data_IF_695201414437
#
_entry.id   IF_695201414437
#
_cell.length_a   1.000
_cell.length_b   1.000
_cell.length_c   1.000
_cell.angle_alpha   90.00
_cell.angle_beta   90.00
_cell.angle_gamma   90.00
#
_symmetry.space_group_name_H-M   'P 1'
#
loop_
_entity.id
_entity.type
_entity.pdbx_description
1 polymer ?
#
# COMPACT_ATOMS: atom_id res chain seq x y z
N UNK A 1 20.33 -11.25 -58.21
CA UNK A 1 19.76 -9.66 -58.32
C UNK A 1 18.51 -10.37 -57.25
N UNK A 2 18.80 -9.33 -55.93
CA UNK A 2 17.77 -9.03 -55.19
C UNK A 2 17.72 -7.45 -54.99
N UNK A 3 16.29 -7.36 -54.54
CA UNK A 3 15.74 -5.89 -54.31
C UNK A 3 15.93 -5.32 -53.61
N UNK A 4 16.19 -3.72 -53.30
CA UNK A 4 16.60 -2.96 -52.42
C UNK A 4 15.73 -2.82 -51.60
N UNK A 5 15.91 -3.02 -50.25
CA UNK A 5 14.46 -2.61 -48.79
C UNK A 5 14.39 -0.85 -49.09
N UNK A 6 13.26 -0.07 -48.85
CA UNK A 6 13.30 1.30 -48.73
C UNK A 6 13.82 1.89 -47.49
N UNK A 7 14.76 2.90 -47.57
CA UNK A 7 15.21 3.45 -46.48
C UNK A 7 14.22 4.57 -46.50
N UNK A 8 13.83 4.51 -44.86
CA UNK A 8 13.10 5.80 -44.49
C UNK A 8 13.78 7.19 -43.64
N UNK A 9 13.12 8.19 -44.43
CA UNK A 9 13.83 9.00 -43.70
C UNK A 9 13.42 9.53 -41.92
N UNK A 10 14.58 9.21 -41.49
CA UNK A 10 14.24 9.86 -40.32
C UNK A 10 14.83 11.28 -40.49
N UNK A 11 14.44 12.55 -40.20
CA UNK A 11 14.78 13.90 -40.04
C UNK A 11 15.43 14.26 -38.62
N UNK A 12 16.21 14.21 -38.40
CA UNK A 12 16.54 14.80 -37.06
C UNK A 12 16.76 15.89 -37.37
N UNK A 13 16.24 16.97 -36.28
CA UNK A 13 16.67 18.26 -36.71
C UNK A 13 18.09 18.91 -35.82
N UNK A 14 19.03 18.80 -36.40
CA UNK A 14 20.67 19.44 -35.74
C UNK A 14 20.19 21.12 -35.46
N UNK A 15 19.94 21.23 -34.07
CA UNK A 15 20.04 22.43 -33.72
C UNK A 15 21.15 22.98 -33.54
N UNK A 16 22.37 23.47 -34.06
CA UNK A 16 23.44 24.40 -34.34
C UNK A 16 22.72 25.60 -33.89
N UNK A 17 23.58 25.87 -32.58
CA UNK A 17 23.80 27.30 -31.62
C UNK A 17 25.21 27.21 -31.05
N UNK A 18 26.33 27.69 -32.01
CA UNK A 18 27.62 28.25 -31.88
C UNK A 18 26.93 29.67 -31.47
N UNK A 19 27.74 30.17 -30.48
CA UNK A 19 27.33 31.52 -29.82
C UNK A 19 28.07 32.26 -29.04
N UNK A 20 29.63 31.66 -28.88
CA UNK A 20 30.50 32.45 -27.94
C UNK A 20 30.28 34.01 -27.55
N UNK A 21 30.45 34.17 -26.23
CA UNK A 21 30.10 36.04 -25.90
C UNK A 21 31.05 35.75 -25.32
N UNK A 22 32.60 36.14 -25.18
CA UNK A 22 33.37 37.03 -24.16
C UNK A 22 32.46 37.86 -23.36
N UNK A 23 32.40 37.94 -22.04
CA UNK A 23 32.48 39.14 -21.32
C UNK A 23 32.76 39.14 -19.56
N UNK A 24 33.94 40.06 -19.74
CA UNK A 24 34.45 40.36 -18.72
C UNK A 24 34.26 39.75 -17.26
N UNK A 25 35.65 39.64 -16.90
CA UNK A 25 35.51 39.91 -15.46
C UNK A 25 35.52 41.15 -14.38
N UNK A 26 34.86 41.72 -14.00
CA UNK A 26 34.87 42.76 -13.02
C UNK A 26 34.81 42.27 -11.44
N UNK A 27 36.00 42.72 -10.78
CA UNK A 27 36.40 42.90 -9.57
C UNK A 27 35.83 43.67 -8.78
N UNK A 28 35.76 43.36 -7.81
CA UNK A 28 35.45 44.31 -6.50
C UNK A 28 34.30 44.62 -5.79
N UNK A 29 33.54 45.08 -5.41
CA UNK A 29 32.28 45.60 -4.15
C UNK A 29 31.33 45.17 -4.09
N UNK A 30 31.17 44.28 -2.87
CA UNK A 30 30.42 43.72 -1.65
C UNK A 30 29.86 45.40 -0.77
N UNK A 31 28.64 45.84 -1.09
CA UNK A 31 28.25 46.52 -0.28
C UNK A 31 27.96 45.93 1.55
N UNK A 32 28.37 45.95 2.27
CA UNK A 32 28.09 45.48 3.83
C UNK A 32 26.46 46.18 4.07
N UNK A 33 25.31 45.38 4.41
CA UNK A 33 24.25 45.41 5.23
C UNK A 33 24.36 45.81 6.30
N UNK A 34 24.29 46.91 7.27
CA UNK A 34 24.34 47.48 8.97
C UNK A 34 22.82 46.40 8.84
N UNK A 35 22.72 45.89 9.84
CA UNK A 35 21.45 45.44 10.53
C UNK A 35 21.23 46.88 11.51
N UNK A 36 20.05 47.34 11.86
CA UNK A 36 19.24 48.11 12.88
C UNK A 36 19.16 47.12 13.92
N UNK A 37 19.87 47.26 15.02
CA UNK A 37 18.96 46.64 16.30
C UNK A 37 18.08 47.65 16.92
N UNK A 38 16.60 47.20 17.08
CA UNK A 38 15.72 48.26 18.02
C UNK A 38 15.07 47.12 18.76
N UNK A 39 16.24 47.31 20.29
CA UNK A 39 15.07 46.85 21.19
C UNK A 39 14.15 47.68 21.77
N UNK A 40 13.35 47.19 23.03
CA UNK A 40 12.16 48.22 23.72
C UNK A 40 11.17 48.02 23.29
N UNK A 41 9.80 47.81 23.86
CA UNK A 41 9.66 47.83 24.95
C UNK A 41 8.63 47.61 25.23
N UNK A 42 8.22 46.91 26.53
CA UNK A 42 6.52 46.70 27.31
C UNK A 42 5.52 46.55 27.02
N UNK A 43 4.43 45.75 28.12
CA UNK A 43 4.02 45.69 28.46
C UNK A 43 2.08 45.90 27.90
N UNK A 44 1.63 44.93 28.31
CA UNK A 44 0.02 44.92 28.02
C UNK A 44 -0.27 43.86 28.86
N UNK A 45 -0.50 43.56 30.85
CA UNK A 45 -1.20 42.71 31.14
C UNK A 45 -2.71 42.93 31.09
N UNK A 46 -3.08 41.94 31.29
CA UNK A 46 -5.09 41.69 32.07
C UNK A 46 -5.93 42.75 31.19
N UNK A 47 -7.15 41.68 30.70
CA UNK A 47 -8.25 42.02 30.89
C UNK A 47 -8.72 40.48 30.74
N UNK A 48 -9.20 39.95 32.61
CA UNK A 48 -9.94 38.89 32.33
C UNK A 48 -11.61 39.50 32.43
N UNK A 49 -12.22 38.52 31.57
CA UNK A 49 -13.49 38.19 31.74
C UNK A 49 -14.50 37.61 30.94
N UNK A 50 -14.73 35.91 31.75
CA UNK A 50 -15.82 35.73 31.87
C UNK A 50 -16.62 35.44 31.21
N UNK A 51 -17.23 34.20 30.40
CA UNK A 51 -18.29 33.83 29.96
C UNK A 51 -18.29 32.34 30.53
N UNK A 52 -18.92 31.53 31.48
CA UNK A 52 -19.34 30.52 31.99
C UNK A 52 -20.49 29.46 31.66
N UNK A 53 -20.42 28.11 31.16
CA UNK A 53 -21.80 27.39 30.96
C UNK A 53 -22.21 27.77 29.93
N UNK A 54 -22.46 26.40 29.52
CA UNK A 54 -23.51 25.32 30.31
C UNK A 54 -23.15 24.29 28.62
N UNK A 55 -22.51 22.97 29.11
CA UNK A 55 -22.99 21.59 29.85
C UNK A 55 -23.19 20.52 28.78
N UNK A 56 -22.74 19.40 28.70
CA UNK A 56 -23.78 18.11 28.45
C UNK A 56 -22.37 17.36 27.88
N UNK A 57 -20.99 16.98 28.44
CA UNK A 57 -20.48 15.82 27.95
C UNK A 57 -20.54 14.36 28.95
N UNK A 58 -21.40 13.78 28.78
CA UNK A 58 -21.51 12.51 29.57
C UNK A 58 -21.90 11.30 28.67
N UNK A 59 -21.79 10.75 27.71
CA UNK A 59 -21.81 9.56 27.18
C UNK A 59 -20.27 8.46 26.89
N UNK A 60 -19.84 8.21 28.01
CA UNK A 60 -19.88 6.83 28.07
C UNK A 60 -18.79 5.87 27.46
N UNK A 61 -17.89 5.38 28.03
CA UNK A 61 -16.36 4.48 27.74
C UNK A 61 -16.83 2.79 27.18
N UNK A 62 -18.10 2.94 26.92
CA UNK A 62 -19.10 1.29 26.70
C UNK A 62 -18.99 0.97 25.12
N UNK A 63 -19.34 2.34 24.29
CA UNK A 63 -19.51 2.35 22.79
C UNK A 63 -18.40 1.85 22.10
N UNK A 64 -17.05 2.25 22.93
CA UNK A 64 -15.79 2.17 22.06
C UNK A 64 -15.76 0.54 21.96
N UNK A 65 -16.05 -0.68 22.63
CA UNK A 65 -15.62 -1.65 23.15
C UNK A 65 -16.33 -2.98 22.10
N UNK A 66 -17.79 -2.35 21.70
CA UNK A 66 -18.35 -3.37 20.56
C UNK A 66 -17.93 -2.85 19.25
N UNK A 67 -17.90 -1.96 18.64
CA UNK A 67 -17.11 -1.76 17.45
C UNK A 67 -16.25 -2.67 17.04
N UNK A 68 -15.34 -3.11 17.56
CA UNK A 68 -14.30 -4.36 17.14
C UNK A 68 -14.97 -5.64 17.23
N UNK A 69 -16.28 -6.26 17.78
CA UNK A 69 -16.60 -7.56 17.99
C UNK A 69 -17.38 -8.06 16.22
N UNK A 70 -18.06 -6.60 15.66
CA UNK A 70 -18.67 -6.96 14.86
C UNK A 70 -18.05 -7.00 13.20
N UNK A 71 -16.56 -6.60 12.96
CA UNK A 71 -16.13 -6.70 12.17
C UNK A 71 -15.51 -8.34 11.78
N UNK A 72 -15.58 -9.24 12.86
CA UNK A 72 -14.93 -10.11 12.78
C UNK A 72 -16.11 -11.47 12.30
N UNK A 73 -17.73 -11.55 12.55
CA UNK A 73 -18.38 -12.19 12.47
C UNK A 73 -18.70 -12.51 11.02
N UNK A 74 -18.54 -11.23 9.83
CA UNK A 74 -19.10 -11.14 8.55
C UNK A 74 -18.36 -11.62 7.36
N UNK A 75 -17.03 -12.85 7.81
CA UNK A 75 -16.18 -13.59 7.35
C UNK A 75 -16.99 -15.09 7.00
N UNK A 76 -17.30 -15.25 8.16
CA UNK A 76 -17.98 -16.91 8.37
C UNK A 76 -18.65 -17.46 7.56
N UNK A 77 -20.06 -16.45 7.06
CA UNK A 77 -20.90 -16.60 6.15
C UNK A 77 -20.88 -17.05 4.86
N UNK A 78 -19.99 -16.55 4.00
CA UNK A 78 -19.74 -16.63 2.46
C UNK A 78 -18.97 -18.13 2.00
N UNK A 79 -18.94 -19.01 2.73
CA UNK A 79 -18.19 -19.85 1.78
C UNK A 79 -18.96 -21.15 1.87
N UNK A 80 -19.89 -20.88 1.90
CA UNK A 80 -21.08 -22.39 2.72
C UNK A 80 -22.19 -22.35 0.92
N UNK A 81 -22.12 -22.18 0.17
CA UNK A 81 -23.19 -21.98 -1.08
C UNK A 81 -22.39 -22.06 -2.51
N UNK A 82 -20.87 -23.10 -2.54
CA UNK A 82 -20.86 -23.21 -3.95
C UNK A 82 -20.08 -24.41 -3.73
N UNK A 83 -20.74 -25.42 -3.94
CA UNK A 83 -20.08 -27.23 -3.79
C UNK A 83 -21.16 -27.80 -4.58
N UNK A 84 -21.48 -28.14 -5.66
CA UNK A 84 -22.45 -29.23 -6.16
C UNK A 84 -21.17 -29.76 -6.68
N UNK A 85 -20.73 -31.52 -6.30
CA UNK A 85 -20.03 -32.46 -6.80
C UNK A 85 -20.18 -32.88 -8.18
N UNK A 86 -18.87 -33.10 -8.85
CA UNK A 86 -18.52 -33.91 -9.71
C UNK A 86 -17.93 -34.74 -9.88
N UNK A 87 -18.25 -35.74 -9.95
CA UNK A 87 -17.53 -37.34 -9.54
C UNK A 87 -16.02 -37.46 -10.39
N UNK A 88 -15.37 -37.74 -10.99
CA UNK A 88 -14.67 -38.87 -10.82
C UNK A 88 -13.26 -39.44 -10.23
N UNK A 89 -12.68 -40.69 -10.33
CA UNK A 89 -11.92 -41.72 -9.88
C UNK A 89 -10.72 -41.57 -9.79
N UNK A 90 -10.14 -42.08 -9.03
CA UNK A 90 -8.67 -42.97 -8.92
C UNK A 90 -7.15 -43.21 -9.42
N UNK A 91 -6.32 -42.90 -8.50
CA UNK A 91 -5.50 -43.66 -8.14
C UNK A 91 -3.98 -43.37 -6.97
N UNK A 92 -3.59 -44.34 -6.82
CA UNK A 92 -3.34 -44.71 -5.64
C UNK A 92 -1.90 -44.41 -4.55
N UNK A 93 -1.97 -45.33 -3.52
CA UNK A 93 -1.46 -44.46 -2.45
C UNK A 93 0.59 -44.42 -2.15
N UNK A 94 1.19 -44.23 -1.39
CA UNK A 94 2.73 -43.86 -0.87
C UNK A 94 2.60 -43.77 0.09
N UNK A 95 3.68 -44.40 0.94
CA UNK A 95 3.89 -45.24 2.22
C UNK A 95 4.31 -44.30 3.27
N UNK A 96 4.14 -43.84 4.44
CA UNK A 96 4.46 -43.62 5.58
C UNK A 96 5.82 -42.93 6.20
N UNK A 97 5.66 -42.21 7.42
CA UNK A 97 7.14 -41.46 8.31
C UNK A 97 6.50 -40.92 9.06
N UNK A 98 6.57 -41.69 10.50
CA UNK A 98 6.88 -41.39 12.10
C UNK A 98 6.00 -39.91 12.34
N UNK A 99 5.62 -40.53 13.18
CA UNK A 99 4.98 -39.53 14.86
C UNK A 99 4.98 -39.94 15.60
N UNK A 100 5.90 -39.76 16.21
CA UNK A 100 6.46 -39.60 17.76
C UNK A 100 6.02 -38.68 19.12
N UNK A 101 5.19 -38.66 19.82
CA UNK A 101 5.09 -38.21 21.27
C UNK A 101 5.15 -36.44 21.16
N UNK A 102 3.56 -36.12 22.01
CA UNK A 102 3.68 -36.30 23.30
C UNK A 102 2.41 -35.42 23.92
N UNK A 103 1.48 -36.11 24.44
CA UNK A 103 0.53 -35.42 24.84
C UNK A 103 0.34 -35.92 26.71
N UNK A 104 1.44 -35.12 27.07
CA UNK A 104 1.25 -35.72 28.62
C UNK A 104 0.49 -34.69 28.97
N UNK A 105 -0.65 -34.62 30.39
CA UNK A 105 -0.93 -33.38 31.06
C UNK A 105 -2.40 -33.56 30.83
N UNK A 106 -3.51 -33.41 31.15
CA UNK A 106 -4.72 -33.06 32.18
C UNK A 106 -5.08 -34.19 33.39
N UNK A 107 -4.86 -34.20 33.72
CA UNK A 107 -5.38 -35.00 35.37
C UNK A 107 -5.37 -34.36 36.65
N UNK A 108 -6.16 -33.76 36.56
CA UNK A 108 -6.94 -33.28 37.72
C UNK A 108 -8.52 -32.87 38.16
N UNK A 109 -9.12 -33.37 38.32
CA UNK A 109 -10.78 -33.17 39.27
C UNK A 109 -11.36 -34.62 39.54
N UNK A 110 -11.56 -35.54 40.13
CA UNK A 110 -12.46 -35.74 41.51
C UNK A 110 -12.17 -36.67 42.57
N UNK A 111 -12.35 -36.39 43.91
CA UNK A 111 -12.83 -37.46 44.59
C UNK A 111 -14.08 -36.48 45.09
N UNK A 112 -15.16 -37.11 45.31
CA UNK A 112 -15.65 -37.68 46.55
C UNK A 112 -16.03 -39.15 46.68
N UNK A 113 -15.77 -39.33 48.19
CA UNK A 113 -16.18 -40.42 49.58
C UNK A 113 -16.97 -41.16 48.71
N UNK A 114 -17.37 -43.03 48.48
CA UNK A 114 -18.47 -43.57 48.82
C UNK A 114 -18.27 -44.56 49.20
N UNK A 115 -18.46 -44.80 50.51
CA UNK A 115 -17.89 -46.29 51.18
C UNK A 115 -19.31 -47.15 50.89
N UNK A 116 -18.85 -48.64 50.65
CA UNK A 116 -19.80 -49.92 50.94
C UNK A 116 -20.27 -50.92 50.03
N UNK A 117 -19.72 -51.78 49.92
CA UNK A 117 -20.40 -53.15 50.15
C UNK A 117 -20.17 -53.84 49.25
N UNK A 118 -19.56 -55.25 49.16
CA UNK A 118 -19.20 -56.50 47.96
C UNK A 118 -20.42 -57.08 47.40
N UNK A 119 -20.82 -57.20 46.04
CA UNK A 119 -21.41 -57.98 45.59
C UNK A 119 -20.82 -58.70 44.64
N UNK A 120 -20.12 -59.45 44.46
CA UNK A 120 -19.45 -60.68 43.06
C UNK A 120 -21.41 -61.16 42.35
N UNK A 121 -21.41 -60.09 41.17
CA UNK A 121 -22.28 -60.87 39.91
C UNK A 121 -21.31 -60.78 38.89
N UNK A 122 -21.41 -62.03 38.31
CA UNK A 122 -20.48 -62.64 37.60
C UNK A 122 -20.69 -62.00 36.38
N UNK A 123 -19.18 -61.99 35.71
CA UNK A 123 -18.78 -61.58 34.44
C UNK A 123 -19.89 -62.55 33.26
N UNK A 124 -21.32 -62.18 32.49
CA UNK A 124 -21.17 -62.10 31.54
C UNK A 124 -20.17 -61.53 30.70
N UNK A 125 -19.21 -62.29 29.66
CA UNK A 125 -18.67 -61.68 28.40
C UNK A 125 -19.99 -61.50 27.48
N UNK A 126 -20.38 -59.92 27.44
CA UNK A 126 -21.24 -59.24 26.52
C UNK A 126 -20.00 -59.39 25.33
N UNK A 127 -20.45 -60.24 24.87
CA UNK A 127 -19.91 -59.88 23.03
C UNK A 127 -20.56 -58.94 22.44
N UNK A 128 -20.21 -57.26 23.11
CA UNK A 128 -20.20 -56.06 22.64
C UNK A 128 -20.09 -56.66 20.37
N UNK A 129 -21.25 -56.14 20.24
CA UNK A 129 -21.56 -56.83 18.63
C UNK A 129 -19.89 -55.94 17.85
N UNK A 130 -19.29 -56.46 17.38
CA UNK A 130 -17.91 -55.90 16.47
C UNK A 130 -18.61 -54.77 15.60
N UNK A 131 -19.54 -55.14 15.35
CA UNK A 131 -20.59 -54.20 14.56
C UNK A 131 -20.45 -52.59 15.09
N UNK A 132 -20.45 -52.37 16.70
CA UNK A 132 -20.60 -50.79 17.21
C UNK A 132 -19.60 -50.44 17.05
N UNK A 133 -18.11 -50.56 17.31
CA UNK A 133 -16.98 -50.64 16.91
C UNK A 133 -16.97 -49.94 15.75
N UNK A 134 -16.90 -50.81 14.82
CA UNK A 134 -16.88 -50.62 13.36
C UNK A 134 -17.56 -48.82 12.87
N UNK A 135 -18.70 -49.02 13.57
CA UNK A 135 -19.73 -47.89 13.31
C UNK A 135 -19.13 -46.73 14.18
N UNK A 136 -18.33 -46.55 14.83
CA UNK A 136 -18.03 -45.69 15.87
C UNK A 136 -16.55 -44.85 14.89
N UNK A 137 -15.91 -46.00 14.33
CA UNK A 137 -14.71 -45.49 13.70
C UNK A 137 -14.78 -44.99 12.72
N UNK A 138 -15.98 -45.42 11.85
CA UNK A 138 -16.46 -44.14 10.52
C UNK A 138 -17.01 -43.54 10.96
N UNK A 139 -17.99 -43.12 11.80
CA UNK A 139 -18.11 -41.56 12.59
C UNK A 139 -16.90 -40.79 12.96
N UNK A 140 -16.14 -41.54 13.46
CA UNK A 140 -14.82 -40.56 13.95
C UNK A 140 -13.97 -40.44 12.82
N UNK A 141 -13.69 -41.14 11.61
CA UNK A 141 -13.17 -41.19 10.21
C UNK A 141 -14.10 -39.80 9.73
N UNK A 142 -15.27 -40.04 9.64
CA UNK A 142 -15.76 -39.20 8.88
C UNK A 142 -15.45 -37.55 9.77
N UNK A 143 -15.90 -37.36 10.44
CA UNK A 143 -15.64 -35.97 11.48
C UNK A 143 -14.15 -35.60 11.08
N UNK A 144 -12.84 -36.76 11.06
CA UNK A 144 -11.85 -36.51 10.77
C UNK A 144 -11.62 -35.14 9.15
N UNK A 145 -12.29 -36.18 8.48
CA UNK A 145 -12.34 -35.17 7.24
C UNK A 145 -13.44 -34.14 6.84
N UNK A 146 -14.34 -34.21 7.59
CA UNK A 146 -15.17 -33.07 7.85
C UNK A 146 -14.68 -31.81 8.93
N UNK A 147 -13.37 -32.08 9.55
CA UNK A 147 -12.66 -31.18 9.61
C UNK A 147 -11.81 -29.88 8.79
N UNK A 148 -12.69 -29.22 8.72
CA UNK A 148 -11.53 -27.85 7.88
C UNK A 148 -9.94 -28.29 7.99
N UNK A 149 -9.74 -28.39 6.78
CA UNK A 149 -7.99 -28.24 6.95
C UNK A 149 -7.86 -27.04 8.00
N UNK A 150 -6.60 -27.13 8.97
CA UNK A 150 -6.30 -26.19 9.89
C UNK A 150 -5.76 -25.49 8.21
N UNK A 151 -6.52 -24.53 8.23
CA UNK A 151 -5.42 -23.35 7.48
C UNK A 151 -4.93 -22.82 8.37
N UNK A 152 -3.45 -23.61 7.79
CA UNK A 152 -2.69 -22.15 8.97
C UNK A 152 -3.11 -20.94 8.95
N UNK A 153 -3.41 -19.92 9.60
CA UNK A 153 -3.31 -18.76 9.67
C UNK A 153 -2.35 -17.83 8.93
N UNK A 154 -2.85 -16.53 7.71
CA UNK A 154 -1.68 -16.03 7.26
C UNK A 154 -0.24 -15.88 7.91
N UNK A 155 0.75 -16.64 7.05
CA UNK A 155 2.16 -16.49 7.32
C UNK A 155 3.05 -15.67 8.01
N UNK A 156 2.49 -14.47 6.65
CA UNK A 156 3.34 -12.99 6.93
C UNK A 156 2.43 -11.94 6.40
N UNK A 157 2.19 -10.87 6.46
CA UNK A 157 1.65 -9.42 6.16
C UNK A 157 2.00 -8.45 5.73
N UNK A 158 1.25 -8.01 4.49
CA UNK A 158 1.37 -7.09 3.50
C UNK A 158 1.27 -6.14 3.55
N UNK A 159 1.49 -4.81 3.53
CA UNK A 159 0.93 -3.10 3.43
C UNK A 159 1.10 -2.74 2.08
N UNK A 160 0.52 -2.34 1.63
CA UNK A 160 0.41 -1.76 0.26
C UNK A 160 -0.22 -0.09 0.14
N UNK A 161 0.71 0.61 -0.47
CA UNK A 161 0.12 1.77 -0.64
C UNK A 161 0.29 2.21 -2.29
N UNK A 162 -0.05 2.64 -2.96
CA UNK A 162 0.29 2.49 -4.25
C UNK A 162 -0.46 3.41 -5.54
N UNK A 163 -0.08 4.00 -6.31
CA UNK A 163 -0.45 5.27 -6.97
C UNK A 163 -1.19 4.64 -8.31
N UNK A 164 -2.32 3.58 -8.11
CA UNK A 164 -2.75 3.20 -9.02
C UNK A 164 -4.05 3.79 -9.68
N UNK A 165 -4.71 3.14 -11.02
CA UNK A 165 -6.74 4.18 -11.23
C UNK A 165 -7.03 2.81 -10.77
N UNK A 166 -6.39 1.80 -10.04
CA UNK A 166 -7.49 0.70 -9.39
C UNK A 166 -8.00 1.31 -8.37
N UNK A 167 -9.24 0.66 -7.54
CA UNK A 167 -9.80 0.97 -5.88
C UNK A 167 -8.95 -0.09 -5.02
N UNK A 168 -8.76 0.61 -3.84
CA UNK A 168 -7.33 -0.49 -3.13
C UNK A 168 -8.39 -1.99 -2.85
N UNK A 169 -9.12 -2.16 -2.95
CA UNK A 169 -10.20 -3.49 -2.63
C UNK A 169 -10.01 -3.77 -4.10
N UNK A 170 -9.84 -3.56 -5.33
CA UNK A 170 -9.20 -4.44 -6.50
C UNK A 170 -7.67 -4.76 -6.23
N UNK A 171 -7.35 -3.96 -6.23
CA UNK A 171 -5.81 -4.48 -6.03
C UNK A 171 -5.49 -5.49 -5.23
N UNK A 172 -6.08 -5.12 -3.86
CA UNK A 172 -5.84 -6.13 -2.82
C UNK A 172 -5.77 -7.24 -3.18
N UNK A 173 -7.42 -7.57 -4.29
CA UNK A 173 -7.89 -8.88 -4.48
C UNK A 173 -6.87 -9.66 -5.01
N UNK A 174 -6.54 -8.74 -6.36
CA UNK A 174 -5.32 -9.10 -7.80
C UNK A 174 -3.69 -9.27 -6.94
N UNK A 175 -3.62 -9.00 -5.55
CA UNK A 175 -1.84 -9.24 -5.14
C UNK A 175 -2.56 -10.15 -3.98
N UNK A 176 -3.60 -10.42 -3.49
CA UNK A 176 -4.15 -11.49 -2.64
C UNK A 176 -3.96 -12.90 -3.39
N UNK A 177 -4.94 -12.96 -4.81
CA UNK A 177 -5.10 -13.89 -5.43
C UNK A 177 -3.34 -14.40 -6.10
N UNK A 178 -2.35 -13.57 -5.92
CA UNK A 178 -1.01 -13.86 -6.56
C UNK A 178 -0.21 -14.35 -5.32
N UNK A 179 -0.62 -14.49 -4.19
CA UNK A 179 0.39 -14.27 -2.84
C UNK A 179 0.05 -15.18 -1.84
N UNK A 180 -0.33 -16.38 -2.34
CA UNK A 180 -0.97 -17.23 -1.07
C UNK A 180 -0.31 -17.30 0.08
N UNK A 181 -0.79 -17.16 1.02
CA UNK A 181 -0.22 -17.36 2.45
C UNK A 181 0.37 -16.11 2.96
N UNK A 182 0.00 -14.86 2.60
CA UNK A 182 -0.02 -13.33 2.50
C UNK A 182 -1.35 -12.79 2.74
N UNK A 183 -1.41 -12.42 4.03
CA UNK A 183 -2.40 -11.13 4.12
C UNK A 183 -1.88 -10.31 3.79
N UNK A 184 -2.77 -9.43 2.77
CA UNK A 184 -2.62 -8.53 2.03
C UNK A 184 -3.72 -7.58 2.03
N UNK A 185 -3.01 -5.74 2.72
CA UNK A 185 -3.73 -4.82 2.98
C UNK A 185 -3.58 -3.61 1.97
N UNK A 186 -4.39 -3.62 1.64
CA UNK A 186 -3.87 -2.20 0.39
C UNK A 186 -4.67 -0.79 0.75
N UNK A 187 -3.99 0.07 0.89
CA UNK A 187 -4.15 1.42 1.51
C UNK A 187 -4.58 2.65 0.42
N UNK A 188 -5.66 3.06 0.72
CA UNK A 188 -6.11 4.62 -0.65
C UNK A 188 -5.78 5.75 -0.20
N UNK A 189 -5.05 5.74 0.93
CA UNK A 189 -4.44 7.40 1.81
C UNK A 189 -3.39 7.12 2.62
N UNK A 190 -2.12 7.65 1.79
CA UNK A 190 -1.11 8.12 2.71
C UNK A 190 -1.11 8.00 4.18
N UNK A 191 -2.21 8.45 4.64
CA UNK A 191 -2.10 8.84 6.50
C UNK A 191 -2.75 7.41 6.66
N UNK A 192 -3.40 6.66 6.07
CA UNK A 192 -4.25 5.27 6.33
C UNK A 192 -3.36 4.73 6.58
N UNK A 193 -2.21 4.37 5.51
CA UNK A 193 -0.89 3.65 5.51
C UNK A 193 -0.42 3.80 6.55
N UNK A 194 0.04 5.09 6.61
CA UNK A 194 1.20 5.47 8.08
C UNK A 194 0.90 4.95 9.15
N UNK A 195 -0.84 5.40 9.80
CA UNK A 195 -1.39 5.17 10.89
C UNK A 195 -1.14 3.60 11.13
N UNK A 196 -1.53 2.81 9.99
CA UNK A 196 -1.43 1.57 9.75
C UNK A 196 0.02 0.85 10.67
N UNK A 197 0.98 1.30 10.15
CA UNK A 197 2.25 0.85 9.95
C UNK A 197 2.91 1.45 11.38
N UNK A 198 2.19 1.93 12.30
CA UNK A 198 2.41 2.98 13.47
C UNK A 198 1.95 1.87 14.29
N UNK A 199 0.68 1.36 14.48
CA UNK A 199 -0.35 0.66 15.14
C UNK A 199 0.23 -0.47 15.12
N UNK A 200 0.18 -1.38 13.84
CA UNK A 200 -0.12 -2.60 13.54
C UNK A 200 1.66 -2.88 12.78
N UNK A 201 2.52 -2.91 12.93
CA UNK A 201 3.76 -3.33 11.84
C UNK A 201 3.54 -4.33 11.17
N UNK A 202 3.64 -4.77 9.53
CA UNK A 202 3.04 -5.92 9.28
C UNK A 202 4.84 -6.36 8.51
N UNK A 203 4.78 -7.39 8.17
CA UNK A 203 6.09 -7.82 8.12
C UNK A 203 6.76 -7.47 6.77
N UNK A 204 6.01 -7.06 6.10
CA UNK A 204 6.74 -5.67 4.84
C UNK A 204 6.20 -4.96 4.46
N UNK A 205 6.10 -3.73 3.99
CA UNK A 205 5.24 -2.70 3.34
C UNK A 205 5.88 -2.33 2.07
N UNK A 206 4.65 -2.23 1.03
CA UNK A 206 5.28 -1.83 -0.72
C UNK A 206 4.90 -0.26 -0.61
N UNK A 207 5.34 0.39 -1.36
CA UNK A 207 5.18 1.95 -1.37
C UNK A 207 6.04 2.60 -2.28
N UNK A 208 5.32 3.93 -3.07
CA UNK A 208 6.58 4.61 -3.90
C UNK A 208 7.80 4.82 -3.13
N UNK A 209 8.69 5.13 -3.28
CA UNK A 209 10.31 5.32 -2.68
C UNK A 209 9.76 6.56 -2.04
N UNK A 210 9.64 7.45 -2.59
CA UNK A 210 9.76 8.95 -1.87
C UNK A 210 9.00 8.61 -0.96
N UNK A 211 7.85 8.08 -0.56
CA UNK A 211 6.69 7.91 0.88
C UNK A 211 7.54 6.87 1.88
N UNK A 212 8.14 6.03 1.07
CA UNK A 212 9.20 5.20 2.35
C UNK A 212 10.10 6.01 2.63
N UNK A 213 11.07 6.77 1.90
CA UNK A 213 11.84 7.63 2.53
C UNK A 213 11.59 8.86 3.09
N UNK A 214 10.09 9.31 3.44
CA UNK A 214 9.57 10.00 4.16
C UNK A 214 9.07 9.41 5.31
N UNK A 215 9.21 8.12 5.85
CA UNK A 215 8.63 7.22 6.70
C UNK A 215 10.22 6.70 7.42
N UNK A 216 11.57 7.55 6.72
CA UNK A 216 12.32 6.98 6.96
C UNK A 216 13.12 5.38 6.76
N UNK A 217 12.15 5.11 5.56
CA UNK A 217 12.72 3.46 5.31
C UNK A 217 13.32 3.79 4.25
N UNK A 218 14.16 2.30 4.12
CA UNK A 218 14.87 1.85 3.07
C UNK A 218 14.42 1.11 1.95
N UNK A 219 14.60 1.07 1.09
CA UNK A 219 13.85 -0.07 -0.32
C UNK A 219 14.99 -1.52 0.17
N UNK A 220 14.46 -2.38 -0.06
CA UNK A 220 14.97 -3.62 0.09
C UNK A 220 14.91 -4.24 -1.29
N UNK A 221 13.72 -4.42 -2.18
CA UNK A 221 13.52 -4.31 -3.48
C UNK A 221 13.38 -3.31 -4.03
N UNK A 222 13.86 -3.27 -5.52
CA UNK A 222 13.09 -1.97 -6.03
C UNK A 222 12.32 -2.56 -7.34
N UNK A 223 11.38 -1.50 -7.67
CA UNK A 223 10.53 -1.67 -8.63
C UNK A 223 11.18 -1.34 -9.81
N UNK A 224 11.73 -1.83 -10.91
CA UNK A 224 12.24 -1.30 -12.09
C UNK A 224 10.94 -1.07 -13.18
N UNK A 225 11.08 -0.30 -14.23
CA UNK A 225 10.15 0.24 -15.37
C UNK A 225 11.46 0.39 -16.51
N UNK A 226 11.66 -0.02 -17.32
CA UNK A 226 12.00 0.02 -18.49
C UNK A 226 13.63 0.14 -18.77
N UNK A 227 14.22 -0.35 -17.33
CA UNK A 227 15.55 -0.31 -16.45
C UNK A 227 15.86 0.68 -15.86
N UNK A 228 14.69 1.61 -15.62
CA UNK A 228 14.56 2.50 -14.56
C UNK A 228 13.99 2.65 -13.30
N UNK A 229 14.50 2.84 -12.11
CA UNK A 229 13.99 2.62 -10.48
C UNK A 229 12.84 4.37 -9.83
N UNK A 230 12.75 4.86 -11.22
CA UNK A 230 11.58 6.23 -11.05
C UNK A 230 11.06 6.80 -12.39
N UNK A 231 10.15 6.60 -12.17
CA UNK A 231 9.44 7.54 -13.16
C UNK A 231 8.82 8.78 -13.51
N UNK A 232 9.41 9.39 -15.11
CA UNK A 232 8.97 10.91 -15.65
C UNK A 232 7.83 11.07 -15.07
N UNK A 233 7.77 12.72 -14.60
CA UNK A 233 6.14 13.25 -14.23
C UNK A 233 6.22 14.51 -15.00
N UNK A 234 5.09 14.50 -15.89
CA UNK A 234 4.44 14.99 -16.28
C UNK A 234 3.72 16.84 -15.45
N UNK A 235 4.45 17.85 -16.46
CA UNK A 235 3.62 18.97 -16.16
C UNK A 235 2.46 18.92 -16.75
N UNK A 236 1.40 19.17 -16.62
CA UNK A 236 -0.29 19.12 -17.42
C UNK A 236 -0.78 20.57 -17.07
N UNK A 237 -1.05 21.44 -17.98
CA UNK A 237 -1.81 22.76 -17.69
C UNK A 237 -2.93 22.91 -19.02
N UNK A 238 -3.77 23.50 -18.73
CA UNK A 238 -4.65 24.25 -19.47
C UNK A 238 -4.35 25.89 -20.32
N UNK A 239 -3.15 26.29 -19.53
CA UNK A 239 -2.49 27.83 -20.42
C UNK A 239 -0.81 27.49 -20.71
N UNK A 240 -0.92 27.99 -21.51
CA UNK A 240 0.91 28.14 -21.96
C UNK A 240 1.61 28.03 -21.04
N UNK A 241 2.95 27.16 -20.79
CA UNK A 241 3.68 27.10 -19.47
C UNK A 241 4.85 27.51 -20.21
N UNK A 242 5.67 28.48 -19.40
CA UNK A 242 6.80 29.36 -19.97
C UNK A 242 7.87 29.20 -18.56
N UNK A 243 9.35 28.91 -18.49
CA UNK A 243 10.02 28.51 -17.29
C UNK A 243 9.78 29.26 -16.48
N UNK A 244 10.08 30.73 -16.40
CA UNK A 244 9.96 32.10 -15.55
C UNK A 244 8.47 32.10 -14.79
N UNK A 245 7.02 31.46 -15.87
CA UNK A 245 6.24 31.47 -15.00
C UNK A 245 6.24 29.91 -13.53
N UNK A 246 6.96 29.33 -13.35
CA UNK A 246 6.82 27.82 -12.51
C UNK A 246 6.97 28.15 -11.17
N UNK A 247 7.61 29.45 -10.25
CA UNK A 247 7.68 29.71 -9.55
C UNK A 247 6.07 30.38 -8.71
N UNK A 248 5.66 31.10 -9.92
CA UNK A 248 4.34 31.52 -9.17
C UNK A 248 3.09 31.04 -9.26
N UNK A 249 3.18 29.71 -10.14
CA UNK A 249 1.60 28.52 -10.51
C UNK A 249 0.98 28.00 -8.80
N UNK A 250 0.22 27.91 -8.85
CA UNK A 250 -0.59 26.84 -8.04
C UNK A 250 -0.77 25.59 -8.63
N UNK A 251 -0.29 24.28 -8.16
CA UNK A 251 0.25 22.92 -8.57
C UNK A 251 -0.73 21.69 -7.99
N UNK A 252 -1.26 20.91 -8.59
CA UNK A 252 -1.89 19.82 -8.00
C UNK A 252 -1.34 18.79 -8.06
N UNK A 253 -1.09 18.34 -7.20
CA UNK A 253 -0.16 16.57 -7.07
C UNK A 253 -1.43 15.29 -6.50
N UNK A 254 -0.80 14.56 -6.72
CA UNK A 254 -0.90 13.18 -5.90
C UNK A 254 -0.31 13.38 -4.38
N UNK A 255 -0.83 12.66 -3.33
CA UNK A 255 -0.41 12.70 -2.20
C UNK A 255 0.65 11.78 -1.95
N UNK A 256 1.80 11.90 -2.42
CA UNK A 256 3.34 11.34 -1.71
C UNK A 256 3.71 11.61 -1.14
N UNK A 257 3.92 12.55 -0.63
CA UNK A 257 4.57 12.54 1.06
C UNK A 257 2.92 13.67 1.81
N UNK A 258 4.01 13.53 2.94
CA UNK A 258 3.12 14.65 4.11
C UNK A 258 2.85 16.16 3.27
N UNK A 259 1.53 16.94 3.60
CA UNK A 259 1.05 17.79 3.85
C UNK A 259 2.27 19.23 3.55
N UNK A 260 3.25 19.18 5.22
CA UNK A 260 4.21 19.74 5.29
C UNK A 260 5.35 19.76 4.25
N UNK A 261 5.51 18.64 3.84
CA UNK A 261 6.87 18.52 2.90
C UNK A 261 6.44 18.66 1.59
N UNK A 262 5.06 18.20 1.19
CA UNK A 262 4.72 18.76 -0.26
C UNK A 262 5.17 19.27 -1.47
N UNK A 263 5.04 20.81 -0.61
CA UNK A 263 5.75 22.41 -1.26
C UNK A 263 7.19 22.24 -2.32
N UNK A 264 7.72 21.25 -0.55
CA UNK A 264 9.28 21.20 -0.99
C UNK A 264 9.73 20.11 -2.14
N UNK A 265 8.54 19.11 -1.82
CA UNK A 265 9.14 17.96 -3.12
C UNK A 265 8.62 18.39 -4.23
N UNK A 266 7.25 19.39 -4.35
CA UNK A 266 6.98 19.87 -5.75
C UNK A 266 7.96 20.79 -6.23
N UNK A 267 8.60 22.19 -5.59
CA UNK A 267 9.71 22.61 -5.83
C UNK A 267 10.62 21.93 -6.52
N UNK A 268 11.32 21.21 -5.77
CA UNK A 268 12.42 19.96 -6.35
C UNK A 268 12.48 19.31 -7.89
N UNK A 269 10.98 18.72 -7.68
CA UNK A 269 10.68 18.08 -9.09
C UNK A 269 10.54 19.42 -10.55
N UNK A 270 10.33 20.60 -9.70
CA UNK A 270 9.81 21.82 -10.95
C UNK A 270 11.35 22.58 -11.29
N UNK A 271 12.62 22.24 -10.34
CA UNK A 271 13.93 22.54 -10.09
C UNK A 271 13.74 24.14 -9.95
N UNK A 272 12.72 24.24 -9.40
CA UNK A 272 12.19 26.04 -8.41
C UNK A 272 13.23 25.80 -6.82
N UNK A 273 13.57 27.12 -6.16
CA UNK A 273 14.10 26.86 -5.27
C UNK A 273 12.96 27.60 -4.57
N UNK A 274 11.84 28.34 -4.34
CA UNK A 274 10.54 28.78 -3.54
C UNK A 274 9.48 27.46 -3.45
N UNK A 275 9.15 27.42 -2.38
CA UNK A 275 8.10 25.87 -2.38
C UNK A 275 7.14 26.84 -3.05
N UNK A 276 6.45 26.32 -4.27
CA UNK A 276 4.77 26.45 -4.53
C UNK A 276 3.24 26.35 -3.48
N UNK A 277 2.49 27.33 -3.81
CA UNK A 277 1.36 26.40 -3.62
C UNK A 277 0.81 25.18 -4.00
N UNK A 278 0.35 24.50 -3.28
CA UNK A 278 0.02 23.08 -3.48
C UNK A 278 -1.22 22.45 -2.90
N UNK A 279 -1.82 22.18 -3.74
CA UNK A 279 -3.19 21.59 -3.92
C UNK A 279 -2.62 20.30 -4.35
N UNK A 280 -3.41 18.78 -2.93
CA UNK A 280 -3.43 17.59 -2.99
C UNK A 280 -4.46 17.10 -3.22
N UNK A 281 -4.45 16.06 -4.21
CA UNK A 281 -5.19 15.16 -3.88
C UNK A 281 -5.28 13.67 -3.41
N UNK A 282 -6.04 12.59 -3.72
CA UNK A 282 -5.80 11.46 -3.23
C UNK A 282 -5.99 10.62 -4.43
N UNK A 283 -6.39 10.93 -5.44
CA UNK A 283 -6.95 10.25 -6.71
C UNK A 283 -6.07 10.75 -8.03
N UNK A 284 -5.68 9.93 -9.30
CA UNK A 284 -5.32 10.44 -10.36
C UNK A 284 -6.45 11.33 -11.19
N UNK A 285 -8.01 10.78 -10.72
CA UNK A 285 -9.09 11.43 -11.78
C UNK A 285 -9.28 12.47 -10.83
N UNK A 286 -8.81 13.50 -9.89
CA UNK A 286 -9.50 13.96 -9.08
C UNK A 286 -8.14 15.45 -9.30
N UNK A 287 -7.14 15.11 -9.88
CA UNK A 287 -6.22 16.34 -10.64
C UNK A 287 -7.05 16.82 -11.86
N UNK A 288 -7.74 16.11 -12.42
CA UNK A 288 -8.39 16.90 -13.92
C UNK A 288 -9.53 17.84 -13.46
N UNK A 289 -10.44 17.48 -12.16
CA UNK A 289 -11.09 18.44 -11.58
C UNK A 289 -10.66 19.91 -10.78
N UNK A 290 -9.18 19.82 -10.71
CA UNK A 290 -8.48 20.77 -9.97
C UNK A 290 -8.29 21.57 -11.23
N UNK A 291 -7.79 21.06 -12.29
CA UNK A 291 -8.01 22.19 -13.81
C UNK A 291 -9.16 22.73 -14.28
N UNK A 292 -10.26 21.92 -14.52
CA UNK A 292 -11.62 22.18 -14.55
C UNK A 292 -12.05 23.44 -13.93
N UNK A 293 -12.12 23.60 -12.68
CA UNK A 293 -12.21 24.56 -11.70
C UNK A 293 -11.22 25.38 -11.62
N UNK A 294 -10.06 25.47 -12.02
CA UNK A 294 -9.05 26.64 -12.02
C UNK A 294 -8.79 26.64 -10.45
N UNK A 295 -8.42 25.67 -9.54
CA UNK A 295 -8.03 25.51 -8.07
C UNK A 295 -6.30 25.37 -8.31
N UNK A 296 -5.84 24.86 -9.58
CA UNK A 296 -4.50 24.81 -9.97
C UNK A 296 -4.27 25.35 -10.89
N UNK A 297 -3.33 25.95 -11.25
CA UNK A 297 -2.87 26.04 -12.42
C UNK A 297 -2.44 25.23 -13.82
N UNK A 298 -1.67 24.34 -13.06
CA UNK A 298 -1.21 23.23 -13.42
C UNK A 298 -0.93 21.68 -12.49
N UNK A 299 -0.83 20.66 -12.83
CA UNK A 299 -0.80 19.11 -12.30
C UNK A 299 0.15 18.83 -12.86
N UNK A 300 1.12 17.92 -11.63
CA UNK A 300 1.74 16.88 -11.81
C UNK A 300 1.54 15.76 -12.11
N UNK A 301 1.73 14.65 -12.99
CA UNK A 301 1.00 13.55 -13.70
C UNK A 301 2.54 12.71 -13.50
N UNK A 302 1.82 11.03 -13.19
CA UNK A 302 3.05 10.47 -13.60
C UNK A 302 2.68 9.62 -15.38
N UNK A 303 4.01 9.90 -16.28
CA UNK A 303 4.07 10.01 -17.41
C UNK A 303 2.73 8.67 -17.83
N UNK A 304 2.36 7.73 -17.03
CA UNK A 304 2.08 6.23 -17.48
C UNK A 304 0.54 7.05 -17.71
N UNK A 305 0.09 8.01 -16.95
CA UNK A 305 -1.56 8.52 -16.75
C UNK A 305 -1.88 8.86 -18.14
N UNK A 306 -0.91 9.35 -18.95
CA UNK A 306 -0.80 10.65 -19.27
C UNK A 306 -2.18 10.38 -20.47
N UNK A 307 -2.51 9.09 -21.56
CA UNK A 307 -3.42 8.53 -22.02
C UNK A 307 -4.72 8.35 -21.73
N UNK A 308 -4.56 8.23 -20.44
CA UNK A 308 -5.84 7.91 -19.07
C UNK A 308 -6.35 9.30 -19.24
N UNK A 309 -5.61 10.29 -18.56
CA UNK A 309 -6.04 11.57 -18.42
C UNK A 309 -6.49 12.50 -19.22
N UNK A 310 -6.26 12.61 -21.02
CA UNK A 310 -6.00 13.18 -22.18
C UNK A 310 -7.84 12.35 -22.44
N UNK A 311 -7.99 11.23 -21.99
CA UNK A 311 -9.07 10.73 -22.39
C UNK A 311 -10.14 11.13 -21.93
N UNK A 312 -10.02 11.12 -20.62
CA UNK A 312 -11.07 11.73 -19.73
C UNK A 312 -11.60 13.18 -19.66
N UNK A 313 -11.06 13.71 -20.87
CA UNK A 313 -11.11 14.98 -20.69
C UNK A 313 -11.66 15.45 -22.16
N UNK A 314 -11.98 16.54 -22.56
CA UNK A 314 -11.92 18.01 -23.93
C UNK A 314 -10.85 18.80 -24.13
N UNK A 315 -10.61 19.39 -23.00
CA UNK A 315 -9.78 20.13 -22.55
C UNK A 315 -8.41 19.48 -23.65
N UNK A 316 -8.22 21.22 -23.99
CA UNK A 316 -6.66 21.46 -25.00
C UNK A 316 -5.22 21.48 -23.82
N UNK A 317 -4.84 20.74 -23.83
CA UNK A 317 -3.70 20.60 -22.33
C UNK A 317 -2.34 20.98 -23.05
N UNK A 318 -1.60 22.10 -22.64
CA UNK A 318 -0.29 21.86 -22.57
C UNK A 318 0.57 20.67 -21.44
N UNK A 319 1.37 20.00 -22.22
CA UNK A 319 2.16 19.04 -21.13
C UNK A 319 3.76 19.07 -21.46
N UNK A 320 4.10 19.75 -20.86
CA UNK A 320 5.83 19.59 -20.39
C UNK A 320 6.13 18.59 -19.54
N UNK A 321 7.33 17.79 -20.24
CA UNK A 321 8.32 17.25 -19.56
C UNK A 321 9.31 17.72 -19.22
N UNK A 322 9.75 17.11 -17.84
CA UNK A 322 10.81 18.23 -16.98
C UNK A 322 11.93 17.51 -16.25
N UNK A 323 13.13 17.25 -17.36
CA UNK A 323 14.32 16.47 -16.77
C UNK A 323 14.47 16.39 -15.27
N UNK A 324 13.96 16.56 -14.70
CA UNK A 324 14.11 16.76 -12.85
C UNK A 324 13.05 16.00 -12.61
N UNK A 325 12.09 16.31 -12.87
CA UNK A 325 10.57 15.35 -12.68
C UNK A 325 10.71 13.95 -12.50
N UNK A 326 11.52 13.53 -11.37
CA UNK A 326 11.44 11.89 -11.75
C UNK A 326 11.05 11.45 -10.43
N UNK A 327 10.50 10.66 -10.47
CA UNK A 327 9.86 9.84 -9.03
C UNK A 327 9.78 8.43 -8.63
N UNK A 328 10.52 8.11 -7.91
CA UNK A 328 11.18 6.37 -7.25
C UNK A 328 10.05 6.02 -7.42
N UNK A 329 9.87 4.73 -8.29
CA UNK A 329 8.73 4.10 -8.41
C UNK A 329 8.38 3.40 -6.82
N UNK A 330 7.67 2.53 -6.92
CA UNK A 330 7.22 1.47 -5.59
C UNK A 330 8.32 0.76 -5.54
N UNK A 331 8.34 0.37 -4.18
CA UNK A 331 9.48 -0.64 -3.64
C UNK A 331 9.37 -1.10 -2.40
N UNK A 332 10.07 -2.41 -1.57
CA UNK A 332 9.21 -3.08 -0.97
C UNK A 332 10.39 -2.86 0.55
N UNK A 333 9.90 -2.47 1.91
CA UNK A 333 10.70 -2.62 2.84
C UNK A 333 10.03 -3.77 3.62
N UNK A 334 11.35 -4.44 4.23
CA UNK A 334 10.75 -5.41 5.24
C UNK A 334 10.67 -5.23 6.40
N UNK A 335 9.99 -5.29 7.54
CA UNK A 335 9.73 -4.92 8.80
C UNK A 335 10.06 -6.16 9.94
N UNK A 336 10.09 -7.72 9.39
CA UNK A 336 9.94 -8.79 10.10
C UNK A 336 10.59 -9.93 9.44
N UNK A 337 10.02 -10.92 8.86
CA UNK A 337 11.07 -12.01 8.52
C UNK A 337 10.74 -11.81 6.66
N UNK A 338 11.56 -11.76 6.08
CA UNK A 338 11.98 -11.20 4.95
C UNK A 338 11.67 -12.64 4.02
N UNK A 339 12.16 -13.96 3.93
CA UNK A 339 11.83 -15.06 3.55
C UNK A 339 10.17 -15.07 2.50
N UNK A 340 9.08 -15.32 3.01
CA UNK A 340 7.70 -15.43 2.95
C UNK A 340 7.51 -14.41 1.79
N UNK A 341 7.64 -13.23 2.16
CA UNK A 341 7.57 -12.29 1.54
C UNK A 341 7.52 -12.00 0.40
N UNK A 342 9.40 -11.66 0.47
CA UNK A 342 9.80 -11.53 -0.59
C UNK A 342 9.67 -12.54 -2.42
N UNK A 343 9.86 -14.03 -1.43
CA UNK A 343 9.73 -14.63 -2.50
C UNK A 343 8.13 -14.54 -3.16
N UNK A 344 7.22 -14.54 -2.78
CA UNK A 344 6.03 -14.29 -3.33
C UNK A 344 5.63 -12.46 -3.65
N UNK A 345 6.47 -11.74 -3.81
CA UNK A 345 6.39 -10.25 -4.57
C UNK A 345 7.53 -10.62 -5.74
N UNK A 346 8.64 -11.60 -5.93
CA UNK A 346 9.04 -11.51 -7.40
C UNK A 346 8.43 -12.74 -8.30
N UNK A 347 7.30 -13.27 -7.44
CA UNK A 347 6.45 -13.80 -8.65
C UNK A 347 5.28 -13.35 -8.82
N UNK A 348 5.19 -12.15 -8.11
CA UNK A 348 3.98 -11.27 -9.01
C UNK A 348 3.78 -11.16 -10.36
N UNK A 349 2.44 -11.70 -11.32
CA UNK A 349 2.38 -12.05 -12.43
C UNK A 349 2.34 -10.72 -13.01
N UNK A 350 2.68 -10.73 -14.38
CA UNK A 350 2.97 -8.91 -15.32
C UNK A 350 1.86 -8.07 -15.02
N UNK A 351 0.65 -8.78 -15.00
CA UNK A 351 -0.15 -7.79 -15.17
C UNK A 351 -0.53 -6.91 -13.53
N UNK A 352 -0.56 -7.11 -12.28
CA UNK A 352 -0.06 -7.14 -11.57
C UNK A 352 1.09 -6.29 -11.30
N UNK A 353 2.23 -6.17 -11.70
CA UNK A 353 3.33 -5.51 -11.44
C UNK A 353 2.66 -4.66 -12.60
N UNK A 354 2.78 -4.12 -13.69
CA UNK A 354 1.73 -3.10 -14.33
C UNK A 354 0.72 -2.20 -13.43
N UNK A 355 -0.19 -2.69 -13.43
CA UNK A 355 -1.27 -2.05 -12.26
C UNK A 355 -0.30 -1.78 -11.16
N UNK A 356 0.82 -2.12 -10.67
CA UNK A 356 1.93 -1.44 -9.69
C UNK A 356 2.88 -0.19 -10.47
N UNK A 357 3.04 -0.31 -11.85
CA UNK A 357 3.66 0.42 -12.32
C UNK A 357 5.16 0.25 -12.65
N UNK A 358 5.50 -1.05 -12.43
CA UNK A 358 6.69 -2.08 -12.85
C UNK A 358 6.71 -2.78 -13.64
N UNK A 359 7.80 -3.02 -14.25
CA UNK A 359 8.12 -4.28 -14.95
C UNK A 359 8.55 -5.88 -14.31
N UNK A 360 9.63 -5.49 -13.61
CA UNK A 360 10.48 -6.05 -12.78
C UNK A 360 10.96 -5.77 -11.15
N UNK A 361 11.48 -6.61 -10.64
CA UNK A 361 11.93 -6.44 -9.29
C UNK A 361 13.41 -6.62 -9.65
N UNK A 362 14.41 -5.69 -8.80
CA UNK A 362 15.47 -5.82 -8.47
C UNK A 362 15.64 -5.99 -6.99
#
# INVERSE_FOLDING_TARGET
MSPPSPASPFRQARWDRGGASQGALDKEGWPSATLPTHDDREDMSLVETSCRRSTGARRSAVERAVGHLVCRARIATRWASSWVPRNNRAAPPVRHGGSRSLLRTLAERAWPDRTGVPLHRGLRSTRAPAALVAAALLIGCCLLLLSPPITAGPVATLYVYAVTPLRARALEQKIEESMPGVDVTVFGKLSDFKAALESSPPDAALSPKPVLASLNRTADIQGMKAGSDAEQYLLVSTRALTKEMLSGLRYGIVDLVERKSLPKFVAGLLGVSAAPEVQRVTKIEDLLQLLQFQTADAVLLPERFRSDFESRSKMTFTILSLSTAKVGLVAVTFLSERQPVEGAIRRLPKHVLADLGVDEWK
#
